data_IF_827649885597
#
_entry.id   IF_827649885597
#
_cell.length_a   1.000
_cell.length_b   1.000
_cell.length_c   1.000
_cell.angle_alpha   90.00
_cell.angle_beta   90.00
_cell.angle_gamma   90.00
#
_symmetry.space_group_name_H-M   'P 1'
#
loop_
_entity.id
_entity.type
_entity.pdbx_description
1 polymer ?
#
# COMPACT_ATOMS: atom_id res chain seq x y z
N UNK A 1 -0.72 -76.00 2.80
CA UNK A 1 -0.46 -74.79 3.16
C UNK A 1 -1.46 -73.84 2.93
N UNK A 2 -2.17 -73.20 3.41
CA UNK A 2 -3.26 -72.49 3.08
C UNK A 2 -3.07 -71.03 2.46
N UNK A 3 -3.62 -70.74 1.61
CA UNK A 3 -3.82 -69.20 0.79
C UNK A 3 -4.22 -67.71 1.02
N UNK A 4 -3.50 -66.64 1.39
CA UNK A 4 -4.07 -65.95 2.27
C UNK A 4 -4.96 -64.68 1.30
N UNK A 5 -6.59 -64.81 2.00
CA UNK A 5 -7.84 -64.12 1.48
C UNK A 5 -7.34 -62.98 0.95
N UNK A 6 -8.23 -62.53 -0.58
CA UNK A 6 -8.61 -61.00 -1.07
C UNK A 6 -9.86 -60.54 0.18
N UNK A 7 -9.23 -59.88 0.48
CA UNK A 7 -10.39 -58.75 0.75
C UNK A 7 -10.57 -57.45 0.67
N UNK A 8 -11.64 -57.40 -0.24
CA UNK A 8 -11.29 -55.88 -0.75
C UNK A 8 -11.86 -54.68 -0.07
N UNK A 9 -11.46 -53.13 0.13
CA UNK A 9 -11.72 -52.28 0.62
C UNK A 9 -12.48 -51.20 -0.24
N UNK A 10 -13.85 -50.53 -0.14
CA UNK A 10 -14.37 -50.14 -0.76
C UNK A 10 -14.21 -48.82 -1.60
N UNK A 11 -14.45 -48.30 -2.52
CA UNK A 11 -14.68 -47.19 -3.44
C UNK A 11 -15.69 -45.93 -2.62
N UNK A 12 -15.69 -45.50 -2.72
CA UNK A 12 -16.57 -44.06 -2.47
C UNK A 12 -16.61 -43.34 -3.97
N UNK A 13 -17.80 -43.62 -5.19
CA UNK A 13 -18.07 -42.82 -5.63
C UNK A 13 -18.61 -41.22 -5.31
N UNK A 14 -17.92 -40.66 -6.42
CA UNK A 14 -19.07 -39.38 -7.22
C UNK A 14 -19.21 -38.44 -6.21
N UNK A 15 -19.20 -37.29 -7.19
CA UNK A 15 -20.01 -35.79 -7.14
C UNK A 15 -19.75 -34.36 -5.97
N UNK A 16 -19.15 -33.60 -6.78
CA UNK A 16 -19.32 -32.11 -6.91
C UNK A 16 -20.35 -31.56 -5.82
N UNK A 17 -20.07 -30.58 -5.59
CA UNK A 17 -21.44 -29.23 -5.03
C UNK A 17 -20.78 -29.22 -3.81
N UNK A 18 -20.29 -27.93 -2.71
CA UNK A 18 -20.18 -27.48 -1.81
C UNK A 18 -21.14 -26.43 -1.61
N UNK A 19 -21.95 -26.43 -0.74
CA UNK A 19 -22.93 -25.30 -0.73
C UNK A 19 -22.47 -24.39 0.18
N UNK A 20 -22.53 -23.31 -0.53
CA UNK A 20 -22.55 -21.61 0.91
C UNK A 20 -23.15 -21.62 1.77
N UNK A 21 -22.50 -20.71 2.80
CA UNK A 21 -23.67 -19.37 3.39
C UNK A 21 -22.76 -19.08 4.69
N UNK A 22 -21.83 -18.00 4.55
CA UNK A 22 -21.86 -17.08 5.86
C UNK A 22 -21.82 -15.67 5.30
N UNK A 23 -23.59 -15.32 6.15
CA UNK A 23 -23.96 -13.99 6.11
C UNK A 23 -23.66 -13.13 6.57
N UNK A 24 -22.58 -12.02 6.24
CA UNK A 24 -22.25 -10.98 7.12
C UNK A 24 -22.90 -9.80 7.04
N UNK A 25 -23.65 -9.26 7.77
CA UNK A 25 -24.78 -7.86 7.89
C UNK A 25 -24.08 -6.97 8.05
N UNK A 26 -23.78 -5.60 8.02
CA UNK A 26 -22.81 -4.68 7.75
C UNK A 26 -23.35 -3.64 8.72
N UNK A 27 -23.24 -2.75 9.53
CA UNK A 27 -24.24 -2.24 9.90
C UNK A 27 -22.64 -0.94 9.72
N UNK A 28 -22.95 0.51 9.14
CA UNK A 28 -21.67 1.33 8.68
C UNK A 28 -22.19 2.81 10.47
N UNK A 29 -21.20 3.30 10.81
CA UNK A 29 -21.20 4.70 11.00
C UNK A 29 -19.97 5.26 11.11
N UNK A 30 -20.58 6.29 9.88
CA UNK A 30 -20.31 7.90 9.92
C UNK A 30 -19.01 8.41 10.64
N UNK A 31 -18.39 9.11 10.10
CA UNK A 31 -17.24 9.96 10.99
C UNK A 31 -17.76 11.98 10.27
N UNK A 32 -17.86 12.16 11.43
CA UNK A 32 -18.40 13.74 10.75
C UNK A 32 -17.18 14.91 11.18
N UNK A 33 -16.67 15.33 10.42
CA UNK A 33 -15.71 16.69 10.22
C UNK A 33 -16.03 17.62 11.04
N UNK A 34 -15.21 18.37 11.71
CA UNK A 34 -15.15 20.12 11.96
C UNK A 34 -13.66 20.73 11.85
N UNK A 35 -14.01 21.15 11.24
CA UNK A 35 -12.77 22.66 10.53
C UNK A 35 -13.38 23.63 11.47
N UNK A 36 -12.80 24.62 12.21
CA UNK A 36 -12.75 25.32 12.91
C UNK A 36 -11.50 26.43 12.32
N UNK A 37 -12.08 27.75 11.35
CA UNK A 37 -11.47 28.08 11.11
C UNK A 37 -10.30 29.39 12.37
N UNK A 38 -9.63 29.99 11.74
CA UNK A 38 -9.18 31.14 12.76
C UNK A 38 -8.14 32.43 11.68
N UNK A 39 -9.43 33.38 11.64
CA UNK A 39 -8.64 34.57 11.18
C UNK A 39 -8.27 35.44 11.49
N UNK A 40 -7.33 36.56 10.92
CA UNK A 40 -6.24 37.39 11.70
C UNK A 40 -7.06 38.81 12.27
N UNK A 41 -6.63 39.35 13.41
CA UNK A 41 -6.75 40.63 13.89
C UNK A 41 -5.65 41.77 12.98
N UNK A 42 -6.66 42.67 12.60
CA UNK A 42 -5.93 43.70 12.29
C UNK A 42 -6.23 44.55 13.48
N UNK A 43 -4.63 45.43 13.10
CA UNK A 43 -4.26 46.59 13.92
C UNK A 43 -3.35 47.43 12.69
N UNK A 44 -3.14 48.92 12.74
CA UNK A 44 -3.59 49.87 13.42
C UNK A 44 -3.27 51.01 12.09
N UNK A 45 -4.03 51.53 11.41
CA UNK A 45 -3.68 52.64 10.97
C UNK A 45 -4.03 53.65 12.11
N UNK A 46 -2.47 55.06 12.42
CA UNK A 46 -2.45 56.20 11.96
C UNK A 46 -0.95 56.81 11.89
N UNK A 47 -1.74 57.79 10.70
CA UNK A 47 -0.42 59.22 9.71
C UNK A 47 -0.23 59.94 11.25
N UNK A 48 1.11 60.63 10.47
CA UNK A 48 1.04 61.47 9.64
C UNK A 48 2.66 61.96 9.27
N UNK A 49 2.45 61.94 7.46
CA UNK A 49 3.77 62.84 6.92
C UNK A 49 4.19 63.76 7.07
N UNK A 50 6.11 64.12 7.40
CA UNK A 50 6.60 65.42 6.67
C UNK A 50 6.86 65.46 5.54
N UNK A 51 6.96 66.26 4.48
CA UNK A 51 7.42 66.75 2.96
C UNK A 51 8.93 66.10 2.64
N UNK A 52 9.80 66.41 1.92
CA UNK A 52 10.96 65.39 1.36
C UNK A 52 12.22 66.38 1.52
N UNK A 53 13.05 65.69 1.73
CA UNK A 53 14.53 66.01 1.15
C UNK A 53 15.67 65.24 1.65
N UNK A 54 16.30 64.81 0.02
CA UNK A 54 17.38 64.49 0.30
C UNK A 54 17.96 62.68 0.37
N UNK A 55 18.42 62.49 -0.62
CA UNK A 55 19.79 61.53 -0.74
C UNK A 55 20.27 60.64 -0.22
N UNK A 56 20.08 59.53 -1.39
CA UNK A 56 21.65 58.20 -1.30
C UNK A 56 21.18 57.11 -0.19
N UNK A 57 20.82 56.32 -0.82
CA UNK A 57 21.53 54.60 -0.34
C UNK A 57 20.29 53.72 -1.53
N UNK A 58 20.71 53.67 -2.34
CA UNK A 58 20.58 52.08 -3.13
C UNK A 58 20.53 50.91 -1.89
N UNK A 59 18.95 50.33 -2.43
CA UNK A 59 18.86 49.26 -1.36
C UNK A 59 19.59 48.44 -2.06
N UNK A 60 20.84 47.75 -1.18
CA UNK A 60 21.00 46.42 -1.50
C UNK A 60 20.11 45.12 -1.62
N UNK A 61 20.02 44.98 -2.83
CA UNK A 61 18.97 43.69 -3.02
C UNK A 61 19.99 42.25 -1.94
N UNK A 62 19.06 42.22 -0.96
CA UNK A 62 19.27 40.95 -0.24
C UNK A 62 18.48 39.98 -0.78
N UNK A 63 19.72 39.14 -1.24
CA UNK A 63 19.53 37.74 -1.91
C UNK A 63 18.37 37.07 -1.01
N UNK A 64 17.20 36.82 -1.54
CA UNK A 64 16.13 35.91 -1.22
C UNK A 64 16.73 34.61 -0.39
N UNK A 65 16.43 34.47 1.21
CA UNK A 65 16.63 33.04 1.65
C UNK A 65 16.98 32.14 0.41
N UNK A 66 18.08 31.06 0.02
CA UNK A 66 17.86 30.19 -0.81
C UNK A 66 16.30 29.33 -0.48
N UNK A 67 14.83 29.44 -0.28
CA UNK A 67 14.00 28.08 0.05
C UNK A 67 14.41 26.61 -0.18
N UNK A 68 14.46 25.84 0.83
CA UNK A 68 14.89 24.75 0.49
C UNK A 68 14.45 24.27 -0.29
N UNK A 69 14.88 22.80 -0.93
CA UNK A 69 13.99 22.66 -2.04
C UNK A 69 13.37 21.29 -1.06
N UNK A 70 11.86 21.85 -2.26
CA UNK A 70 11.01 20.96 -1.48
C UNK A 70 10.83 19.53 -1.42
N UNK A 71 11.31 18.78 -0.20
CA UNK A 71 11.37 17.23 -0.82
C UNK A 71 10.79 16.80 -1.53
N UNK A 72 11.11 16.37 -2.36
CA UNK A 72 10.59 15.49 -3.79
C UNK A 72 9.87 14.26 -3.15
N UNK A 73 8.70 14.04 -3.16
CA UNK A 73 8.40 12.90 -2.50
C UNK A 73 8.69 11.86 -3.25
N UNK A 74 9.40 10.79 -2.20
CA UNK A 74 9.90 9.63 -1.85
C UNK A 74 9.26 9.10 -3.29
N UNK A 75 9.45 8.65 -4.08
CA UNK A 75 8.63 7.55 -5.16
C UNK A 75 9.25 6.32 -4.52
N UNK A 76 8.10 5.22 -3.84
CA UNK A 76 8.40 4.13 -4.05
C UNK A 76 8.76 3.52 -5.73
N UNK A 77 10.03 2.47 -5.56
CA UNK A 77 10.12 2.48 -7.05
C UNK A 77 10.69 0.71 -6.68
N UNK A 78 10.35 -0.26 -7.78
CA UNK A 78 10.20 -1.32 -8.19
C UNK A 78 11.51 -0.97 -8.63
N UNK A 79 13.11 -1.83 -8.10
CA UNK A 79 14.19 -2.42 -8.75
C UNK A 79 14.15 -3.63 -9.05
N UNK A 80 13.12 -4.78 -8.93
CA UNK A 80 13.05 -5.57 -9.67
C UNK A 80 12.49 -5.99 -10.77
N UNK A 81 12.32 -6.99 -11.51
CA UNK A 81 11.43 -6.64 -13.05
C UNK A 81 9.94 -6.67 -12.73
N UNK A 82 9.24 -5.85 -13.71
CA UNK A 82 8.20 -5.47 -13.58
C UNK A 82 7.21 -7.21 -14.08
N UNK A 83 7.86 -7.75 -14.64
CA UNK A 83 7.46 -8.71 -15.02
C UNK A 83 8.05 -9.58 -13.91
N UNK A 84 7.40 -10.45 -12.93
CA UNK A 84 7.13 -11.05 -11.73
C UNK A 84 6.63 -12.38 -12.00
N UNK A 85 7.00 -13.70 -11.08
CA UNK A 85 6.83 -14.83 -10.95
C UNK A 85 5.30 -15.29 -10.21
N UNK A 86 5.00 -16.06 -9.85
CA UNK A 86 3.79 -15.99 -8.92
C UNK A 86 4.09 -16.18 -7.65
N UNK A 87 5.52 -17.03 -7.16
CA UNK A 87 5.92 -16.08 -6.09
C UNK A 87 6.98 -15.61 -6.30
N UNK A 88 7.51 -14.17 -5.80
CA UNK A 88 7.96 -13.33 -5.68
C UNK A 88 9.00 -12.69 -4.58
N UNK A 89 10.22 -12.65 -4.71
CA UNK A 89 10.79 -11.80 -3.71
C UNK A 89 10.84 -10.41 -4.53
N UNK A 90 10.04 -9.44 -3.50
CA UNK A 90 10.06 -7.84 -4.53
C UNK A 90 11.13 -6.67 -3.53
N UNK A 91 11.95 -6.51 -4.48
CA UNK A 91 12.59 -5.44 -4.00
C UNK A 91 12.59 -3.70 -4.61
N UNK A 92 12.93 -2.95 -3.77
CA UNK A 92 12.98 -1.71 -4.58
C UNK A 92 13.60 0.03 -3.58
N UNK A 93 13.35 0.59 -4.06
CA UNK A 93 13.76 2.04 -2.99
C UNK A 93 12.26 2.91 -2.93
N UNK A 94 12.35 3.53 -1.28
CA UNK A 94 11.61 3.98 -0.99
C UNK A 94 11.55 4.48 0.30
N UNK A 95 11.81 5.68 1.24
CA UNK A 95 11.92 5.51 2.93
C UNK A 95 10.53 5.40 3.35
N UNK A 96 10.99 4.60 4.53
CA UNK A 96 9.81 4.32 5.82
C UNK A 96 9.55 5.75 6.04
N UNK A 97 7.89 5.71 6.20
CA UNK A 97 7.49 6.97 6.96
C UNK A 97 7.61 6.71 8.55
N UNK A 98 7.74 8.21 9.06
CA UNK A 98 8.18 7.99 10.35
C UNK A 98 6.76 7.29 11.13
N UNK A 99 7.05 6.36 12.28
CA UNK A 99 6.35 5.75 13.08
C UNK A 99 5.00 5.02 12.18
N UNK A 100 5.29 4.53 11.33
CA UNK A 100 4.03 3.72 10.56
C UNK A 100 5.15 2.82 9.91
N UNK A 101 4.41 1.31 9.51
CA UNK A 101 4.90 0.33 8.57
C UNK A 101 4.20 0.59 7.51
N UNK A 102 4.61 0.10 6.41
CA UNK A 102 4.05 0.48 5.29
C UNK A 102 3.65 -1.40 4.65
N UNK A 103 2.29 -1.85 4.61
CA UNK A 103 1.37 -2.78 3.89
C UNK A 103 1.85 -2.94 2.16
N UNK A 104 2.00 -4.11 1.92
CA UNK A 104 1.56 -4.33 0.25
C UNK A 104 0.25 -5.08 0.28
N UNK A 105 -0.08 -4.54 -0.51
CA UNK A 105 -1.69 -5.21 -1.00
C UNK A 105 -1.52 -5.31 -2.54
N UNK A 106 -2.30 -6.38 -2.73
CA UNK A 106 -2.39 -6.26 -4.49
C UNK A 106 -4.00 -6.73 -5.14
N UNK A 107 -3.65 -6.20 -6.28
CA UNK A 107 -5.24 -6.17 -7.06
C UNK A 107 -4.69 -6.47 -8.11
N UNK A 108 -5.79 -7.60 -9.12
CA UNK A 108 -5.57 -7.57 -10.51
C UNK A 108 -6.38 -6.45 -11.28
N UNK A 109 -5.84 -6.24 -12.32
CA UNK A 109 -6.29 -5.04 -13.13
C UNK A 109 -7.97 -5.38 -13.63
N UNK A 110 -9.25 -4.67 -13.09
CA UNK A 110 -10.21 -5.14 -13.39
C UNK A 110 -11.20 -5.60 -12.26
N UNK A 111 -10.44 -6.22 -11.11
CA UNK A 111 -11.17 -6.62 -9.52
C UNK A 111 -11.55 -5.65 -8.65
N UNK A 112 -12.32 -5.78 -7.88
CA UNK A 112 -12.74 -4.86 -7.00
C UNK A 112 -12.23 -4.73 -5.87
N UNK A 113 -11.44 -5.92 -5.47
CA UNK A 113 -11.09 -6.09 -4.05
C UNK A 113 -9.45 -6.43 -3.77
N UNK A 114 -9.09 -5.88 -2.50
CA UNK A 114 -7.18 -5.74 -2.84
C UNK A 114 -7.06 -6.97 -1.66
N UNK A 115 -5.80 -7.23 -2.08
CA UNK A 115 -5.20 -8.99 -1.46
C UNK A 115 -4.29 -8.07 -0.39
N UNK A 116 -4.34 -8.82 0.75
CA UNK A 116 -2.96 -8.58 1.75
C UNK A 116 -2.04 -9.42 1.25
N UNK A 117 -1.25 -8.91 1.50
CA UNK A 117 0.14 -10.09 1.53
C UNK A 117 1.09 -9.89 2.90
N UNK A 118 1.97 -9.12 3.13
CA UNK A 118 2.29 -8.42 3.90
C UNK A 118 3.09 -7.23 4.71
N UNK A 119 3.68 -6.90 5.22
CA UNK A 119 4.87 -5.28 5.62
C UNK A 119 5.55 -5.87 4.98
N UNK A 120 6.80 -5.10 3.81
CA UNK A 120 7.69 -3.91 3.60
C UNK A 120 8.66 -4.45 5.06
N UNK A 121 9.83 -4.77 4.87
CA UNK A 121 10.99 -4.54 5.48
C UNK A 121 12.08 -3.55 4.43
N UNK A 122 12.45 -2.30 5.52
CA UNK A 122 13.22 -1.54 5.22
C UNK A 122 14.69 -2.00 5.86
N UNK A 123 15.57 -1.55 4.88
CA UNK A 123 17.09 -1.08 5.22
C UNK A 123 17.61 -0.11 4.45
N UNK A 124 17.35 1.28 5.44
CA UNK A 124 17.58 2.35 5.15
C UNK A 124 16.89 3.05 3.74
N UNK A 125 16.69 3.45 2.45
CA UNK A 125 15.80 3.93 1.75
C UNK A 125 15.43 2.87 0.96
N UNK A 126 15.75 1.34 0.89
CA UNK A 126 15.60 -0.48 0.16
C UNK A 126 14.99 -0.45 1.14
N UNK A 127 14.20 -1.17 0.35
CA UNK A 127 12.46 -2.26 0.74
C UNK A 127 12.83 -3.09 0.30
N UNK A 128 12.27 -4.78 1.07
CA UNK A 128 12.00 -5.41 0.58
C UNK A 128 10.69 -6.59 0.78
N UNK A 129 9.99 -7.29 0.16
CA UNK A 129 9.44 -8.30 0.59
C UNK A 129 9.31 -9.53 0.22
N UNK A 130 9.47 -10.89 0.52
CA UNK A 130 10.13 -12.04 0.51
C UNK A 130 8.87 -12.55 0.44
N UNK A 131 8.55 -13.50 -0.72
CA UNK A 131 7.44 -14.56 -1.15
C UNK A 131 6.26 -14.01 -0.96
N UNK A 132 6.11 -12.90 -1.50
CA UNK A 132 4.93 -12.33 -2.16
C UNK A 132 3.87 -13.67 -3.52
N UNK A 133 2.82 -13.31 -2.92
CA UNK A 133 1.96 -14.25 -4.10
C UNK A 133 1.08 -13.22 -5.01
N UNK A 134 1.72 -13.49 -6.47
CA UNK A 134 1.15 -12.47 -7.29
C UNK A 134 -0.04 -13.31 -8.35
N UNK A 135 -1.45 -13.04 -7.95
CA UNK A 135 -2.74 -13.61 -8.56
C UNK A 135 -2.44 -14.97 -7.62
N UNK A 136 -3.86 -15.97 -8.69
CA UNK A 136 -3.92 -17.44 -8.34
C UNK A 136 -3.00 -18.27 -9.69
N UNK A 137 -2.82 -19.47 -9.65
CA UNK A 137 -2.37 -20.27 -10.27
C UNK A 137 -2.71 -20.08 -12.05
N UNK A 138 -3.95 -19.68 -12.47
CA UNK A 138 -4.21 -19.32 -13.63
C UNK A 138 -4.55 -18.04 -14.37
N UNK A 139 -4.05 -17.10 -13.06
CA UNK A 139 -3.40 -15.50 -13.84
C UNK A 139 -2.29 -15.49 -14.77
N UNK A 140 -1.73 -16.33 -15.87
CA UNK A 140 -0.85 -15.70 -16.08
C UNK A 140 -0.52 -15.29 -17.28
N UNK A 141 0.36 -13.71 -17.11
CA UNK A 141 0.59 -13.10 -18.51
C UNK A 141 -0.78 -11.68 -17.76
N UNK A 142 -1.28 -11.65 -16.71
CA UNK A 142 -2.23 -10.51 -16.34
C UNK A 142 -1.63 -9.61 -15.75
N UNK A 143 -2.38 -8.89 -15.58
CA UNK A 143 -2.01 -7.37 -15.05
C UNK A 143 -1.91 -7.03 -13.78
N UNK A 144 -1.25 -6.59 -12.79
CA UNK A 144 -1.77 -6.44 -10.93
C UNK A 144 -1.34 -5.35 -10.96
N UNK A 145 -1.48 -4.60 -9.67
CA UNK A 145 -0.85 -3.33 -9.30
C UNK A 145 -0.57 -3.65 -7.46
N UNK A 146 0.06 -3.39 -7.58
CA UNK A 146 0.87 -3.39 -6.20
C UNK A 146 0.81 -1.99 -5.52
N UNK A 147 0.20 -2.32 -4.02
CA UNK A 147 -0.45 -0.80 -3.58
C UNK A 147 0.73 -0.69 -2.38
N UNK A 148 1.37 0.15 -2.15
CA UNK A 148 2.12 0.57 -0.72
C UNK A 148 1.11 1.09 0.25
N UNK A 149 0.97 0.75 1.16
CA UNK A 149 -0.19 1.69 2.12
C UNK A 149 0.39 1.66 3.61
N UNK A 150 0.67 3.05 3.75
CA UNK A 150 0.94 3.19 5.40
C UNK A 150 -0.38 2.45 6.49
N UNK A 151 0.59 1.82 7.01
CA UNK A 151 -0.45 1.29 8.24
C UNK A 151 -0.63 1.81 9.87
N UNK A 152 -1.47 1.53 10.76
CA UNK A 152 -1.34 2.08 11.72
C UNK A 152 -1.32 0.51 12.74
N UNK A 153 -0.43 0.73 14.10
CA UNK A 153 0.11 -0.35 14.67
C UNK A 153 -1.05 -1.19 14.68
N UNK A 154 -2.54 -0.56 14.98
CA UNK A 154 -3.66 -1.57 14.83
C UNK A 154 -3.99 -2.32 14.01
N UNK A 155 -3.54 -1.55 12.55
CA UNK A 155 -4.06 -1.94 10.94
C UNK A 155 -2.97 -3.53 11.10
N UNK A 156 -1.24 -3.06 11.63
CA UNK A 156 -0.61 -3.86 11.56
C UNK A 156 -1.19 -5.52 12.26
N UNK A 157 -1.27 -5.10 13.33
CA UNK A 157 -1.62 -6.43 14.68
C UNK A 157 -3.01 -6.82 13.82
N UNK A 158 -4.09 -6.41 13.42
CA UNK A 158 -4.94 -6.90 12.66
C UNK A 158 -4.42 -7.96 10.73
N UNK A 159 -3.80 -6.91 10.41
CA UNK A 159 -3.87 -7.58 8.76
C UNK A 159 -2.65 -8.84 8.89
N UNK A 160 -1.44 -8.69 10.18
CA UNK A 160 -0.32 -9.67 9.91
C UNK A 160 -1.01 -11.03 10.75
N UNK A 161 -2.22 -11.19 10.91
CA UNK A 161 -3.29 -12.30 11.02
C UNK A 161 -3.25 -13.34 10.22
N UNK A 162 -3.02 -12.56 8.91
CA UNK A 162 -3.28 -13.26 7.63
C UNK A 162 -2.07 -13.84 6.77
N UNK A 163 -1.12 -12.97 7.23
CA UNK A 163 0.28 -13.73 6.64
C UNK A 163 0.26 -14.77 6.02
N UNK A 164 0.72 -14.49 4.47
CA UNK A 164 0.77 -16.29 3.39
C UNK A 164 -0.35 -16.68 3.48
N UNK A 165 -1.87 -16.04 3.98
CA UNK A 165 -2.96 -16.57 3.92
C UNK A 165 -3.91 -15.75 2.67
N UNK A 166 -4.31 -16.01 1.79
CA UNK A 166 -5.87 -15.16 0.69
C UNK A 166 -6.40 -14.41 1.74
N UNK A 167 -5.78 -12.99 1.88
CA UNK A 167 -7.14 -12.23 2.58
C UNK A 167 -7.41 -10.78 2.08
N UNK A 168 -8.92 -10.99 1.44
CA UNK A 168 -9.50 -9.87 0.34
C UNK A 168 -10.19 -8.76 1.05
N UNK A 169 -9.93 -7.38 1.00
CA UNK A 169 -10.77 -6.38 1.45
C UNK A 169 -11.28 -5.43 0.63
N UNK A 170 -12.20 -4.78 1.00
CA UNK A 170 -12.79 -3.69 0.35
C UNK A 170 -11.76 -2.34 -0.02
N UNK A 171 -11.52 -1.99 1.01
CA UNK A 171 -10.19 -1.15 0.93
C UNK A 171 -8.97 -1.23 1.01
N UNK A 172 -8.36 -0.49 1.27
CA UNK A 172 -6.92 -0.46 2.03
C UNK A 172 -6.99 0.35 3.25
N UNK A 173 -6.22 0.17 4.43
CA UNK A 173 -6.77 0.58 5.49
C UNK A 173 -6.36 2.51 5.35
N UNK A 174 -5.69 3.05 4.81
CA UNK A 174 -4.99 4.24 4.15
C UNK A 174 -5.23 4.52 2.56
N UNK A 175 -4.95 5.47 2.25
CA UNK A 175 -4.66 5.68 1.06
C UNK A 175 -3.30 5.29 0.80
N UNK A 176 -2.88 4.60 -0.61
CA UNK A 176 -1.62 4.14 -0.92
C UNK A 176 -0.61 5.24 -1.12
N UNK A 177 0.84 4.75 -0.96
CA UNK A 177 2.00 6.42 -0.91
C UNK A 177 2.22 5.90 -2.14
N UNK A 178 2.09 4.97 -2.86
CA UNK A 178 2.65 4.26 -3.97
C UNK A 178 1.65 3.23 -4.77
N UNK A 179 1.78 2.91 -6.03
CA UNK A 179 0.99 1.95 -6.74
C UNK A 179 1.73 1.38 -8.06
N UNK A 180 2.53 0.28 -8.20
CA UNK A 180 3.27 0.02 -9.16
C UNK A 180 2.76 -1.10 -10.02
N UNK A 181 2.31 -0.98 -11.65
CA UNK A 181 2.11 -1.95 -11.91
C UNK A 181 3.12 -3.08 -12.60
N UNK A 182 2.62 -4.02 -12.12
CA UNK A 182 3.36 -5.02 -12.51
C UNK A 182 2.52 -6.33 -13.54
N UNK A 183 3.42 -7.69 -14.74
CA UNK A 183 2.62 -8.12 -15.03
C UNK A 183 3.07 -10.23 -13.97
N UNK A 184 2.33 -10.42 -14.08
CA UNK A 184 2.75 -11.81 -13.69
C UNK A 184 3.19 -13.13 -15.11
N UNK A 185 3.90 -13.66 -14.54
CA UNK A 185 5.15 -14.15 -15.59
C UNK A 185 4.13 -15.87 -16.02
N UNK A 186 4.78 -16.27 -16.85
CA UNK A 186 4.21 -17.70 -16.59
C UNK A 186 4.97 -18.94 -15.81
N UNK A 187 5.30 -18.51 -14.96
CA UNK A 187 6.15 -19.56 -14.01
C UNK A 187 5.33 -18.93 -12.95
N UNK A 188 5.43 -20.50 -12.82
CA UNK A 188 4.17 -20.87 -11.94
C UNK A 188 4.99 -21.61 -10.54
N UNK A 189 6.31 -21.15 -10.67
CA UNK A 189 6.57 -21.70 -8.90
C UNK A 189 5.98 -21.32 -8.02
N UNK A 190 5.68 -22.52 -6.91
CA UNK A 190 4.83 -22.09 -5.31
C UNK A 190 5.81 -21.11 -4.32
N UNK A 191 4.57 -20.56 -3.73
CA UNK A 191 5.38 -19.95 -2.08
C UNK A 191 4.58 -20.83 -1.62
#
# INVERSE_FOLDING_TARGET
>A
MPEPENTPTPEPTRDGRVPAAVKWTVLGGIIVAVIAAVGPPLAERLRPDPKPTSTASAPQSAAAPATPPSPSPVAYTLTSAAAVPQCADLTGQGTKPAGREVGLFIKHVGDTKYFWEKLLQFDGDSWRVDKVMIGAPGDAGKEFELFFVPMSVQAVVEFSKHDGAPYAVDNPPLTPLATIPVTRTTNTTPC
#
